data_IF_731593792660
#
_entry.id   IF_731593792660
#
_cell.length_a   1.000
_cell.length_b   1.000
_cell.length_c   1.000
_cell.angle_alpha   90.00
_cell.angle_beta   90.00
_cell.angle_gamma   90.00
#
_symmetry.space_group_name_H-M   'P 1'
#
loop_
_entity.id
_entity.type
_entity.pdbx_description
1 polymer ?
#
# COMPACT_ATOMS: atom_id res chain seq x y z
N UNK A 1 2.82 16.22 -13.83
CA UNK A 1 2.62 15.02 -13.13
C UNK A 1 2.55 13.73 -14.07
N UNK A 2 2.92 13.01 -13.41
CA UNK A 2 2.81 10.99 -14.38
C UNK A 2 1.23 10.42 -13.45
N UNK A 3 0.82 11.10 -11.97
CA UNK A 3 -0.03 10.58 -11.70
C UNK A 3 -0.22 10.96 -10.31
N UNK A 4 -0.71 10.54 -9.66
CA UNK A 4 -1.46 10.17 -8.08
C UNK A 4 -1.40 9.22 -7.33
N UNK A 5 -0.80 8.99 -6.12
CA UNK A 5 -0.25 7.99 -5.37
C UNK A 5 -1.18 8.04 -3.63
N UNK A 6 -2.48 7.18 -4.03
CA UNK A 6 -3.08 7.16 -2.24
C UNK A 6 -2.14 6.19 -1.59
N UNK A 7 -1.77 7.06 -0.39
CA UNK A 7 -0.35 5.96 0.20
C UNK A 7 -1.08 5.06 1.82
N UNK A 8 -1.04 4.41 1.82
CA UNK A 8 -2.19 3.97 2.98
C UNK A 8 -1.00 2.87 4.22
N UNK A 9 -0.62 3.84 4.94
CA UNK A 9 0.47 3.38 5.96
C UNK A 9 0.03 2.38 6.70
N UNK A 10 0.73 1.13 7.28
CA UNK A 10 0.93 0.35 7.96
C UNK A 10 0.58 0.21 9.49
N UNK A 11 1.02 -0.26 10.19
CA UNK A 11 0.36 -0.45 11.56
C UNK A 11 -0.64 0.00 11.98
N UNK A 12 -0.77 1.17 12.70
CA UNK A 12 -2.42 1.26 13.16
C UNK A 12 -2.78 2.47 12.28
N UNK A 13 -2.19 2.73 11.32
CA UNK A 13 -2.87 3.40 10.13
C UNK A 13 -2.57 5.11 10.47
N UNK A 14 -2.19 5.38 11.77
CA UNK A 14 -1.72 7.16 12.29
C UNK A 14 -0.25 7.42 12.05
N UNK A 15 -0.68 8.29 11.65
CA UNK A 15 0.83 9.10 10.92
C UNK A 15 1.02 10.08 11.35
N UNK A 16 0.01 10.90 12.29
CA UNK A 16 -0.09 12.47 12.79
C UNK A 16 0.39 13.37 11.86
N UNK A 17 -0.44 13.67 11.14
CA UNK A 17 -0.36 14.53 10.30
C UNK A 17 -0.63 15.90 10.88
N UNK A 18 -0.31 16.60 10.75
CA UNK A 18 -0.38 18.15 11.61
C UNK A 18 -1.28 19.23 10.65
N UNK A 19 -1.90 19.98 10.95
CA UNK A 19 -2.20 21.63 10.34
C UNK A 19 -1.60 21.85 9.42
N UNK A 20 0.20 21.96 9.74
CA UNK A 20 1.12 22.60 8.76
C UNK A 20 1.91 21.65 8.23
N UNK A 21 1.00 20.29 7.95
CA UNK A 21 1.75 19.22 7.06
C UNK A 21 2.54 18.54 7.42
N UNK A 22 3.11 18.77 8.80
CA UNK A 22 4.18 18.27 9.49
C UNK A 22 3.70 16.73 9.82
N UNK A 23 4.83 15.33 9.72
CA UNK A 23 4.00 14.22 9.81
C UNK A 23 5.36 13.71 11.48
N UNK A 24 4.48 13.12 12.46
CA UNK A 24 5.17 12.89 13.08
C UNK A 24 5.49 11.27 13.17
N UNK A 25 4.89 10.33 12.90
CA UNK A 25 5.31 8.81 12.37
C UNK A 25 5.35 8.70 10.95
N UNK A 26 6.59 9.24 10.58
CA UNK A 26 6.86 9.09 9.44
C UNK A 26 7.95 8.34 9.30
N UNK A 27 8.37 7.01 9.61
CA UNK A 27 8.80 5.83 9.47
C UNK A 27 8.43 4.80 8.94
N UNK A 28 6.71 5.18 8.29
CA UNK A 28 6.82 3.65 7.63
C UNK A 28 6.90 3.97 6.08
N UNK A 29 7.19 3.02 5.45
CA UNK A 29 8.00 2.60 4.17
C UNK A 29 7.04 3.96 3.25
N UNK A 30 5.59 3.60 2.86
CA UNK A 30 4.71 4.74 1.80
C UNK A 30 4.95 6.30 2.14
N UNK A 31 5.18 6.55 3.78
CA UNK A 31 5.23 7.96 4.54
C UNK A 31 6.87 8.42 3.71
N UNK A 32 7.61 8.04 4.72
CA UNK A 32 8.87 8.00 4.29
C UNK A 32 9.54 8.30 3.20
N UNK A 33 9.15 7.47 1.96
CA UNK A 33 9.39 7.46 0.30
C UNK A 33 8.84 8.68 -0.24
N UNK A 34 7.94 9.51 0.20
CA UNK A 34 6.84 10.23 -0.55
C UNK A 34 7.63 11.14 -1.42
N UNK A 35 9.02 11.80 -1.04
CA UNK A 35 9.52 12.59 -1.53
C UNK A 35 10.50 11.37 -2.85
N UNK A 36 10.26 10.78 -2.88
CA UNK A 36 11.35 9.61 -3.93
C UNK A 36 10.13 9.98 -4.72
N UNK A 37 9.27 9.65 -4.92
CA UNK A 37 7.67 9.30 -5.98
C UNK A 37 7.51 10.84 -6.15
N UNK A 38 7.63 11.78 -5.33
CA UNK A 38 7.53 13.07 -6.36
C UNK A 38 8.82 13.84 -6.99
N UNK A 39 10.23 13.27 -6.73
CA UNK A 39 11.08 13.47 -7.69
C UNK A 39 11.01 12.64 -9.00
N UNK A 40 10.07 11.66 -8.63
CA UNK A 40 9.75 10.76 -9.97
C UNK A 40 8.75 11.37 -10.59
N UNK A 41 8.10 12.46 -10.13
CA UNK A 41 7.22 12.93 -11.37
C UNK A 41 4.95 12.49 -10.32
N UNK A 42 5.16 12.00 -9.62
CA UNK A 42 3.84 11.59 -8.92
C UNK A 42 3.64 12.82 -7.72
N UNK A 43 1.97 12.75 -7.79
CA UNK A 43 1.30 13.40 -6.75
C UNK A 43 1.24 12.53 -5.34
N UNK A 44 1.09 12.86 -4.03
CA UNK A 44 1.46 12.14 -2.99
C UNK A 44 0.03 12.37 -2.28
N UNK A 45 -1.13 11.23 -1.71
CA UNK A 45 -1.87 11.53 -0.84
C UNK A 45 -1.76 10.68 0.27
N UNK A 46 -1.23 10.77 1.40
CA UNK A 46 -1.09 9.90 2.32
C UNK A 46 -2.48 9.77 3.69
N UNK A 47 -3.30 8.88 3.51
CA UNK A 47 -4.51 8.61 4.01
C UNK A 47 -4.07 8.41 5.59
N UNK A 48 -4.62 9.47 6.31
CA UNK A 48 -4.39 8.94 8.03
C UNK A 48 -5.19 8.63 8.91
N UNK A 49 -4.89 8.41 9.74
CA UNK A 49 -6.22 8.04 11.04
C UNK A 49 -7.34 8.77 11.43
N UNK A 50 -8.48 8.96 11.23
CA UNK A 50 -9.47 10.24 11.79
C UNK A 50 -9.49 9.77 13.30
N UNK A 51 -9.00 10.76 13.85
CA UNK A 51 -9.03 11.35 15.64
C UNK A 51 -7.85 10.11 15.94
N UNK A 52 -6.70 9.81 15.48
CA UNK A 52 -5.70 9.22 15.83
C UNK A 52 -6.31 7.53 16.68
N UNK A 53 -7.19 7.41 15.61
CA UNK A 53 -7.61 6.04 16.01
C UNK A 53 -7.17 4.86 15.31
N UNK A 54 -6.92 3.74 15.84
CA UNK A 54 -5.98 2.41 15.15
C UNK A 54 -7.05 1.94 14.35
N UNK A 55 -6.73 2.03 13.34
CA UNK A 55 -7.39 1.29 11.61
C UNK A 55 -7.03 -0.07 12.07
N UNK A 56 -6.31 -0.97 12.75
CA UNK A 56 -6.16 -2.23 12.79
C UNK A 56 -7.73 -2.50 13.14
N UNK A 57 -8.07 -3.86 12.52
CA UNK A 57 -9.28 -4.26 12.28
C UNK A 57 -10.24 -3.91 11.84
N UNK A 58 -10.27 -2.78 11.20
CA UNK A 58 -11.38 -1.96 10.65
C UNK A 58 -11.44 -1.86 8.84
N UNK A 59 -10.06 -2.56 7.96
CA UNK A 59 -9.49 -1.93 6.80
C UNK A 59 -10.55 -2.88 5.95
N UNK A 60 -10.63 -3.94 6.44
CA UNK A 60 -11.75 -5.35 5.57
C UNK A 60 -12.69 -4.85 5.60
N UNK A 61 -13.39 -3.82 6.63
CA UNK A 61 -15.39 -3.91 7.18
C UNK A 61 -15.60 -3.15 5.75
N UNK A 62 -17.00 -3.41 5.46
CA UNK A 62 -17.89 -2.13 5.04
C UNK A 62 -17.83 -0.89 5.13
N UNK A 63 -17.86 -0.68 6.49
CA UNK A 63 -17.72 0.81 6.90
C UNK A 63 -16.38 1.34 6.72
N UNK A 64 -15.42 0.87 6.64
CA UNK A 64 -14.28 1.64 5.94
C UNK A 64 -14.04 1.34 4.40
N UNK A 65 -14.78 0.35 3.61
CA UNK A 65 -15.08 0.81 2.40
C UNK A 65 -15.80 1.92 1.83
N UNK A 66 -17.08 2.53 2.77
CA UNK A 66 -17.40 3.66 2.28
C UNK A 66 -16.84 4.72 2.52
N UNK A 67 -15.38 4.81 3.54
CA UNK A 67 -14.61 5.84 3.64
C UNK A 67 -13.76 5.63 2.41
N UNK A 68 -13.26 4.42 2.12
CA UNK A 68 -12.35 4.27 0.67
C UNK A 68 -13.05 5.05 -0.54
N UNK A 69 -14.67 4.52 -0.65
CA UNK A 69 -15.37 5.38 -1.83
C UNK A 69 -15.32 6.80 -1.53
N UNK A 70 -15.34 7.65 -0.37
CA UNK A 70 -15.29 9.27 -0.32
C UNK A 70 -13.98 9.47 -0.68
N UNK A 71 -13.14 8.74 -0.41
CA UNK A 71 -11.33 8.88 -0.47
C UNK A 71 -11.19 8.75 -1.28
N UNK A 72 -11.90 8.33 -2.56
CA UNK A 72 -11.65 7.99 -4.39
C UNK A 72 -12.45 9.43 -4.59
N UNK A 73 -13.67 9.51 -4.51
CA UNK A 73 -14.68 10.34 -5.18
C UNK A 73 -13.67 11.80 -5.03
N UNK A 74 -13.04 11.92 -4.05
CA UNK A 74 -12.66 12.87 -3.15
C UNK A 74 -11.09 13.04 -4.15
N UNK A 75 -10.40 12.40 -4.26
CA UNK A 75 -8.79 12.13 -5.07
C UNK A 75 -9.29 12.94 -6.28
N UNK A 76 -10.49 12.09 -6.92
CA UNK A 76 -10.65 12.32 -8.33
C UNK A 76 -11.01 13.95 -8.58
N UNK A 77 -11.29 14.65 -7.43
CA UNK A 77 -11.64 16.02 -7.23
C UNK A 77 -10.10 16.84 -7.34
N UNK A 78 -9.11 16.23 -7.04
CA UNK A 78 -8.08 16.62 -7.05
C UNK A 78 -6.94 16.78 -8.39
N UNK A 79 -7.80 15.72 -9.10
CA UNK A 79 -6.69 15.23 -10.32
C UNK A 79 -7.51 14.47 -11.22
N UNK A 80 -7.34 14.87 -12.37
CA UNK A 80 -7.55 14.53 -13.83
C UNK A 80 -6.17 13.08 -14.38
N UNK A 81 -5.23 13.07 -13.70
CA UNK A 81 -4.29 12.46 -13.43
C UNK A 81 -4.74 11.05 -13.34
N UNK A 82 -3.75 9.70 -13.81
CA UNK A 82 -3.75 8.45 -13.52
C UNK A 82 -3.61 8.43 -11.98
N UNK A 83 -4.59 7.82 -11.45
CA UNK A 83 -4.42 7.15 -9.80
C UNK A 83 -4.43 6.03 -9.05
N UNK A 84 -3.37 5.92 -8.62
CA UNK A 84 -2.91 4.45 -8.06
C UNK A 84 -3.28 4.38 -6.40
N UNK A 85 -3.11 3.16 -6.24
CA UNK A 85 -3.27 2.88 -4.93
C UNK A 85 -2.40 1.81 -4.12
N UNK A 86 -1.44 2.91 -2.82
CA UNK A 86 -0.22 2.01 -2.57
C UNK A 86 -0.91 1.98 -1.27
N UNK A 87 -0.18 0.79 -0.50
CA UNK A 87 -0.26 0.20 0.98
C UNK A 87 0.62 -0.87 1.18
N UNK A 88 1.53 -0.73 2.86
CA UNK A 88 2.44 -1.06 3.10
C UNK A 88 1.75 -2.09 4.47
N UNK A 89 2.72 -3.45 4.66
CA UNK A 89 1.97 -4.49 5.47
C UNK A 89 0.14 -4.10 6.22
N UNK A 90 -0.12 -3.68 7.15
CA UNK A 90 -1.48 -3.38 7.08
C UNK A 90 -1.96 -2.70 6.15
N UNK A 91 -1.57 -1.50 5.64
CA UNK A 91 -1.86 -0.76 4.99
C UNK A 91 -2.05 -1.44 3.30
N UNK A 92 -1.81 -2.52 3.21
CA UNK A 92 -2.28 -3.47 2.36
C UNK A 92 -3.51 -3.95 2.09
N UNK A 93 -3.88 -4.26 3.26
CA UNK A 93 -5.63 -4.31 3.49
C UNK A 93 -6.06 -2.92 2.81
N UNK A 94 -6.08 -2.14 3.16
CA UNK A 94 -6.89 -0.76 3.08
C UNK A 94 -6.42 -0.48 1.18
N UNK A 95 -4.98 -0.68 0.55
CA UNK A 95 -4.96 -0.91 -0.84
C UNK A 95 -6.01 -1.45 -1.73
N UNK A 96 -5.85 -3.34 -1.14
CA UNK A 96 -6.43 -3.96 -1.44
C UNK A 96 -8.33 -4.11 -1.19
N UNK A 97 -8.15 -2.88 0.02
CA UNK A 97 -9.69 -2.89 -0.08
C UNK A 97 -10.32 -1.40 -0.74
N UNK A 98 -9.50 -0.62 -1.25
CA UNK A 98 -9.70 0.46 -2.08
C UNK A 98 -9.84 0.02 -3.52
N UNK A 99 -9.06 -1.18 -4.23
CA UNK A 99 -8.73 -1.36 -5.21
C UNK A 99 -10.53 -2.62 -5.20
N UNK A 100 -10.84 -3.14 -5.07
CA UNK A 100 -11.81 -4.29 -4.80
C UNK A 100 -13.35 -3.21 -4.45
N UNK A 101 -13.15 -2.07 -4.29
CA UNK A 101 -14.04 -0.92 -4.50
C UNK A 101 -14.29 -0.26 -5.63
N UNK A 102 -13.11 0.07 -6.64
CA UNK A 102 -13.19 0.61 -7.31
C UNK A 102 -14.04 0.06 -8.79
N UNK A 103 -14.36 1.41 -9.11
CA UNK A 103 -14.99 0.95 -10.66
C UNK A 103 -13.99 0.71 -11.64
N UNK A 104 -14.22 0.15 -12.80
CA UNK A 104 -13.35 0.31 -13.96
C UNK A 104 -13.01 1.65 -14.23
N UNK A 105 -11.42 1.59 -14.40
CA UNK A 105 -10.86 2.73 -14.79
C UNK A 105 -10.61 3.87 -13.54
N UNK A 106 -11.50 3.82 -12.84
CA UNK A 106 -10.98 4.53 -11.71
C UNK A 106 -9.65 4.63 -10.67
N UNK A 107 -8.76 3.56 -10.79
CA UNK A 107 -7.73 2.95 -10.54
C UNK A 107 -6.82 3.02 -11.46
N UNK A 108 -5.74 3.26 -11.78
CA UNK A 108 -4.68 2.90 -12.69
C UNK A 108 -3.88 1.62 -12.42
N UNK A 109 -4.22 1.22 -10.83
CA UNK A 109 -3.32 0.30 -10.61
C UNK A 109 -3.16 0.26 -8.71
N UNK A 110 -3.21 -0.86 -8.25
CA UNK A 110 -2.95 -0.80 -6.95
C UNK A 110 -1.77 -1.70 -7.11
N UNK A 111 -0.84 -1.46 -5.68
CA UNK A 111 0.58 -1.75 -5.17
C UNK A 111 0.16 -1.92 -3.68
N UNK A 112 0.76 -3.41 -3.56
CA UNK A 112 0.54 -4.33 -2.29
C UNK A 112 2.24 -4.58 -1.89
N UNK A 113 2.58 -3.62 -0.35
CA UNK A 113 3.82 -4.15 -0.28
C UNK A 113 3.92 -4.81 1.20
N UNK A 114 4.89 -6.09 1.37
CA UNK A 114 5.13 -6.91 2.37
C UNK A 114 3.48 -6.77 2.91
N UNK A 115 2.83 -7.63 2.01
CA UNK A 115 1.30 -7.80 2.00
C UNK A 115 0.68 -8.42 3.64
N UNK A 116 -0.05 -8.38 4.90
CA UNK A 116 -0.47 -8.76 5.51
C UNK A 116 -1.52 -10.07 5.04
N UNK A 117 -0.77 -11.40 5.25
CA UNK A 117 -1.95 -12.50 4.74
C UNK A 117 -1.78 -13.36 5.25
N UNK A 118 -1.42 -13.19 7.03
CA UNK A 118 -1.66 -14.93 7.63
C UNK A 118 -2.14 -13.44 9.36
N UNK A 119 -3.29 -14.34 9.61
CA UNK A 119 -4.17 -13.61 10.81
C UNK A 119 -3.08 -12.95 12.02
N UNK A 120 -2.84 -11.72 12.34
CA UNK A 120 -2.12 -11.33 13.35
C UNK A 120 -3.05 -10.85 14.62
N UNK A 121 -2.47 -9.85 15.29
CA UNK A 121 -3.61 -9.30 16.31
C UNK A 121 -4.58 -8.29 15.61
N UNK A 122 -4.37 -7.97 14.61
CA UNK A 122 -5.60 -7.24 13.94
C UNK A 122 -6.51 -7.71 13.12
N UNK A 123 -6.98 -9.27 13.38
CA UNK A 123 -7.66 -10.15 13.20
C UNK A 123 -7.95 -10.25 11.48
N UNK A 124 -7.29 -9.40 10.91
CA UNK A 124 -7.48 -8.86 9.26
C UNK A 124 -5.91 -9.54 8.56
N UNK A 125 -6.81 -9.80 7.38
CA UNK A 125 -5.58 -10.07 6.09
C UNK A 125 -5.84 -9.48 4.81
N UNK A 126 -5.05 -9.29 3.95
CA UNK A 126 -5.53 -9.11 2.66
C UNK A 126 -6.49 -9.46 1.46
N UNK A 127 -6.67 -11.05 2.28
CA UNK A 127 -7.79 -12.25 1.64
C UNK A 127 -9.40 -11.84 2.08
N UNK A 128 -9.72 -10.92 3.63
CA UNK A 128 -10.29 -10.31 3.90
C UNK A 128 -11.26 -9.13 3.26
N UNK A 129 -10.33 -8.41 2.45
CA UNK A 129 -10.62 -7.07 1.50
C UNK A 129 -11.05 -7.69 0.21
N UNK A 130 -11.54 -8.86 -0.24
CA UNK A 130 -12.56 -9.24 -1.43
C UNK A 130 -11.32 -9.01 -2.67
N UNK A 131 -9.98 -9.52 -2.35
CA UNK A 131 -8.96 -9.68 -3.93
C UNK A 131 -9.83 -9.80 -5.28
N UNK A 132 -10.80 -11.41 -5.05
CA UNK A 132 -11.45 -11.47 -6.09
C UNK A 132 -12.16 -10.33 -6.84
N UNK A 133 -12.30 -9.07 -6.56
CA UNK A 133 -13.32 -7.89 -7.01
C UNK A 133 -11.70 -6.53 -7.56
N UNK A 134 -11.20 -6.83 -7.52
CA UNK A 134 -10.24 -6.03 -7.72
C UNK A 134 -9.94 -6.28 -9.07
N UNK A 135 -9.76 -5.22 -10.20
CA UNK A 135 -10.09 -5.53 -11.91
C UNK A 135 -8.76 -4.33 -12.21
N UNK A 136 -8.35 -3.39 -11.43
CA UNK A 136 -6.96 -2.37 -11.66
C UNK A 136 -5.74 -3.76 -11.96
N UNK A 137 -4.91 -3.08 -12.92
CA UNK A 137 -3.92 -4.21 -12.46
C UNK A 137 -2.91 -3.73 -10.57
N UNK A 138 -2.52 -5.26 -10.76
CA UNK A 138 -1.76 -4.99 -9.23
C UNK A 138 -0.74 -5.55 -9.29
N UNK A 139 0.42 -5.27 -8.43
CA UNK A 139 1.58 -6.01 -8.26
C UNK A 139 1.61 -5.80 -6.41
N UNK A 140 2.03 -6.43 -6.18
CA UNK A 140 2.40 -7.74 -4.63
C UNK A 140 3.76 -7.44 -4.94
N UNK A 141 4.35 -6.62 -4.13
CA UNK A 141 6.08 -6.73 -3.54
C UNK A 141 6.31 -7.21 -2.55
N UNK A 142 7.17 -8.41 -2.62
CA UNK A 142 7.26 -8.87 -0.77
C UNK A 142 8.91 -8.93 -1.44
N UNK A 143 9.34 -8.26 0.10
CA UNK A 143 11.33 -8.49 0.29
C UNK A 143 11.61 -10.20 0.80
N UNK A 144 12.40 -10.86 0.62
CA UNK A 144 12.47 -12.28 0.49
C UNK A 144 13.22 -12.50 1.90
N UNK A 145 13.87 -11.23 2.31
CA UNK A 145 14.56 -11.04 3.99
C UNK A 145 13.57 -10.70 4.83
N UNK A 146 12.30 -10.16 4.79
CA UNK A 146 11.19 -9.96 5.75
C UNK A 146 10.87 -11.33 6.01
N UNK A 147 11.03 -11.51 7.46
CA UNK A 147 10.46 -11.91 8.36
C UNK A 147 9.71 -12.12 9.51
N UNK A 148 9.01 -10.87 8.93
CA UNK A 148 7.43 -10.66 9.64
C UNK A 148 6.34 -11.53 9.51
N UNK A 149 6.58 -12.78 10.55
CA UNK A 149 5.11 -13.54 10.60
C UNK A 149 3.71 -13.37 10.24
N UNK A 150 3.39 -12.43 10.03
CA UNK A 150 2.18 -11.87 9.49
C UNK A 150 2.08 -11.39 8.06
N UNK A 151 3.21 -11.15 7.53
CA UNK A 151 3.84 -11.23 5.93
C UNK A 151 4.87 -11.67 5.38
N UNK A 152 4.86 -13.38 5.43
CA UNK A 152 5.32 -14.10 4.74
C UNK A 152 6.01 -13.59 3.06
N UNK A 153 7.33 -13.50 2.96
CA UNK A 153 6.81 -13.35 1.41
C UNK A 153 6.84 -14.21 0.55
N UNK A 154 6.83 -15.25 0.65
CA UNK A 154 6.32 -16.90 -0.11
C UNK A 154 5.03 -16.89 -0.16
N UNK A 155 3.56 -15.71 0.23
CA UNK A 155 2.84 -15.92 0.07
C UNK A 155 2.40 -14.96 -0.91
N UNK A 156 3.07 -14.20 -1.29
CA UNK A 156 2.49 -12.87 -2.40
C UNK A 156 2.20 -13.70 -3.59
N UNK A 157 2.97 -14.94 -4.01
CA UNK A 157 1.81 -15.62 -5.18
C UNK A 157 0.65 -15.94 -4.88
N UNK A 158 0.36 -15.92 -3.65
CA UNK A 158 -1.70 -16.48 -3.66
C UNK A 158 -1.72 -15.54 -3.32
N UNK A 159 -1.48 -13.97 -2.75
CA UNK A 159 -2.33 -12.83 -2.96
C UNK A 159 -2.48 -12.70 -4.24
N UNK A 160 -1.36 -12.64 -5.56
CA UNK A 160 -1.75 -11.87 -6.53
C UNK A 160 -2.59 -12.95 -6.86
N UNK A 161 -2.63 -14.22 -6.82
CA UNK A 161 -3.75 -15.11 -7.25
C UNK A 161 -5.13 -15.40 -7.16
N UNK A 162 -5.34 -14.69 -5.76
CA UNK A 162 -6.81 -14.44 -5.05
C UNK A 162 -7.32 -12.71 -5.91
N UNK A 163 -6.22 -12.19 -6.89
CA UNK A 163 -7.32 -11.46 -7.79
C UNK A 163 -7.23 -11.85 -8.70
N UNK A 164 -8.73 -12.53 -9.05
CA UNK A 164 -8.52 -13.35 -10.26
C UNK A 164 -9.14 -12.33 -11.60
N UNK A 165 -9.21 -11.45 -11.71
CA UNK A 165 -10.19 -10.49 -12.04
C UNK A 165 -9.20 -9.18 -12.87
N UNK A 166 -7.96 -9.10 -11.62
CA UNK A 166 -6.92 -8.35 -12.26
C UNK A 166 -5.53 -9.01 -12.78
N UNK A 167 -4.71 -8.23 -13.70
CA UNK A 167 -3.47 -8.50 -14.16
C UNK A 167 -2.35 -8.39 -13.19
N UNK A 168 -2.60 -9.38 -12.42
CA UNK A 168 -1.61 -9.37 -10.77
C UNK A 168 -0.19 -9.65 -11.42
N UNK A 169 0.77 -8.85 -10.74
CA UNK A 169 2.07 -9.54 -10.72
C UNK A 169 2.82 -9.69 -9.52
N UNK A 170 3.81 -10.57 -9.09
CA UNK A 170 4.62 -10.72 -8.39
C UNK A 170 5.41 -9.99 -8.11
N UNK A 171 6.29 -9.29 -7.72
CA UNK A 171 7.70 -8.62 -7.53
C UNK A 171 8.60 -8.94 -6.00
N UNK A 172 9.66 -9.74 -6.26
CA UNK A 172 10.52 -10.19 -4.86
C UNK A 172 11.89 -9.57 -4.94
N UNK A 173 12.09 -8.64 -3.99
CA UNK A 173 13.11 -8.03 -4.05
C UNK A 173 13.97 -8.51 -2.74
N UNK A 174 15.17 -8.48 -2.38
CA UNK A 174 16.00 -8.65 -1.43
C UNK A 174 16.90 -7.50 -1.31
N UNK A 175 17.39 -7.63 0.08
CA UNK A 175 18.38 -6.94 1.27
C UNK A 175 17.35 -5.79 2.18
N UNK A 176 17.98 -5.14 2.57
CA UNK A 176 17.37 -3.92 3.60
C UNK A 176 18.70 -4.44 4.98
N UNK A 177 18.12 -3.56 5.78
CA UNK A 177 19.01 -3.83 7.19
C UNK A 177 17.91 -3.78 8.20
N UNK A 178 18.24 -4.49 9.37
CA UNK A 178 17.37 -4.19 10.65
C UNK A 178 17.81 -3.35 11.75
N UNK A 179 17.19 -2.26 11.94
CA UNK A 179 17.93 -1.37 12.97
C UNK A 179 17.04 -1.48 13.85
N UNK A 180 15.70 -2.45 13.94
CA UNK A 180 15.00 -2.54 15.10
C UNK A 180 15.20 -4.00 15.04
N UNK A 181 14.83 -4.61 16.59
CA UNK A 181 14.85 -6.10 16.99
C UNK A 181 13.32 -6.62 16.58
N UNK A 182 12.02 -5.73 15.82
CA UNK A 182 10.72 -6.15 15.80
C UNK A 182 10.77 -6.44 14.53
N UNK A 183 10.75 -8.01 13.85
CA UNK A 183 10.99 -8.40 12.63
C UNK A 183 9.90 -7.74 11.94
N UNK A 184 8.75 -7.02 12.28
CA UNK A 184 7.52 -6.35 11.61
C UNK A 184 7.71 -4.66 11.39
N UNK A 185 8.93 -4.15 11.91
CA UNK A 185 8.90 -2.85 12.04
C UNK A 185 9.35 -2.09 10.78
N UNK A 186 8.87 -1.14 10.49
CA UNK A 186 8.79 -0.24 9.29
C UNK A 186 10.54 -0.10 8.83
N UNK A 187 11.34 0.23 10.17
CA UNK A 187 13.04 -0.04 10.15
C UNK A 187 13.45 -1.02 10.52
N UNK A 188 13.13 -2.48 9.24
CA UNK A 188 13.71 -3.29 9.18
C UNK A 188 13.52 -4.00 7.35
N UNK A 189 13.42 -4.88 6.69
CA UNK A 189 13.36 -5.83 5.71
C UNK A 189 12.26 -5.96 5.67
N UNK A 190 11.12 -5.61 6.46
CA UNK A 190 9.88 -5.52 6.53
C UNK A 190 9.34 -4.29 5.65
N UNK A 191 10.14 -3.18 6.25
CA UNK A 191 10.09 -1.69 5.72
C UNK A 191 10.68 -1.26 4.44
N UNK A 192 11.79 -2.61 3.91
CA UNK A 192 12.80 -1.93 3.01
C UNK A 192 13.61 -1.14 3.24
N UNK A 193 13.77 -0.84 4.77
CA UNK A 193 15.15 -0.15 5.09
C UNK A 193 16.41 -0.38 4.95
N UNK A 194 16.74 0.85 3.78
CA UNK A 194 18.13 0.50 3.41
C UNK A 194 18.02 0.46 1.70
N UNK A 195 16.74 -0.01 1.66
CA UNK A 195 17.07 -0.64 -0.36
C UNK A 195 15.44 0.23 -0.51
N UNK A 196 15.05 1.52 -0.16
CA UNK A 196 13.85 1.88 -0.55
C UNK A 196 13.81 2.96 -1.63
N UNK A 197 14.99 3.28 -2.32
CA UNK A 197 15.14 3.75 -3.98
C UNK A 197 15.36 2.84 -4.97
N UNK A 198 15.64 1.32 -4.63
CA UNK A 198 15.96 0.76 -5.30
C UNK A 198 14.09 -0.08 -5.45
N UNK A 199 13.30 -0.40 -4.53
CA UNK A 199 12.01 -0.60 -4.70
C UNK A 199 10.93 0.18 -4.92
N UNK A 200 11.20 1.70 -4.56
CA UNK A 200 10.30 2.55 -5.15
C UNK A 200 10.54 2.71 -6.57
N UNK A 201 12.32 2.44 -7.34
CA UNK A 201 12.37 2.66 -8.74
C UNK A 201 12.02 0.98 -9.36
N UNK A 202 11.96 0.18 -9.11
CA UNK A 202 11.16 -1.16 -9.72
C UNK A 202 9.75 -1.12 -9.45
N UNK A 203 8.78 -0.64 -8.83
CA UNK A 203 7.27 -0.32 -8.26
C UNK A 203 7.07 0.73 -9.79
N UNK A 204 8.05 1.40 -9.34
CA UNK A 204 7.61 3.07 -10.67
C UNK A 204 8.10 2.64 -12.34
N UNK A 205 9.29 1.72 -12.42
CA UNK A 205 9.15 0.74 -13.16
C UNK A 205 7.99 0.40 -13.93
N UNK A 206 7.41 -0.72 -13.30
CA UNK A 206 6.30 -1.22 -13.25
C UNK A 206 5.09 -0.77 -13.51
N UNK A 207 4.63 0.18 -12.89
CA UNK A 207 3.42 1.49 -12.99
C UNK A 207 3.63 2.06 -14.16
N UNK A 208 4.86 2.07 -14.49
CA UNK A 208 4.75 2.95 -16.62
C UNK A 208 4.70 1.54 -17.39
N UNK A 209 4.63 0.37 -17.13
CA UNK A 209 4.75 -0.42 -18.22
C UNK A 209 3.04 -1.02 -18.28
N UNK A 210 2.37 -0.81 -17.33
CA UNK A 210 0.62 -0.81 -17.32
C UNK A 210 -0.53 0.15 -17.40
N UNK A 211 0.24 1.49 -17.52
CA UNK A 211 0.11 2.50 -18.06
C UNK A 211 -0.53 3.02 -19.85
N UNK A 212 -1.27 2.80 -20.25
CA UNK A 212 -1.55 3.21 -21.31
C UNK A 212 -0.74 4.81 -21.74
N UNK A 213 0.30 4.39 -22.96
CA UNK A 213 0.47 5.95 -23.51
C UNK A 213 -0.29 6.36 -24.21
#
# INVERSE_FOLDING_TARGET
MRGVILMFPGGAGDVDIERDGAIRHDNNFVVRTRELWARLGYGVVIVDAIGHKSMRGERSTEAYRQVLREILDYAHTLTDRPLWAMGTSQGSIAAMAVGSSARDGELAGIVLTESVSVVGHSGETVFDARPERVRAPALVVANRDDTCTVAPPSRAPEIAAAMKNSAATVLHVEGGVAQSSNPCSSLSPHGYFGIEKQVVGDIARWMRSVTPQ
#
